data_IF_350385125608
#
_entry.id   IF_350385125608
#
_cell.length_a   1.000
_cell.length_b   1.000
_cell.length_c   1.000
_cell.angle_alpha   90.00
_cell.angle_beta   90.00
_cell.angle_gamma   90.00
#
_symmetry.space_group_name_H-M   'P 1'
#
loop_
_entity.id
_entity.type
_entity.pdbx_description
1 polymer ?
#
# COMPACT_ATOMS: atom_id res chain seq x y z
N UNK A 1 -19.43 -9.39 -6.35
CA UNK A 1 -20.54 -8.66 -5.81
C UNK A 1 -20.40 -8.51 -4.27
N UNK A 2 -19.49 -7.03 -4.15
CA UNK A 2 -19.01 -6.62 -2.82
C UNK A 2 -20.15 -6.16 -2.21
N UNK A 3 -20.68 -6.57 -1.27
CA UNK A 3 -21.51 -5.54 -0.03
C UNK A 3 -21.21 -4.39 0.04
N UNK A 4 -22.29 -3.13 -0.05
CA UNK A 4 -21.81 -2.01 0.34
C UNK A 4 -22.28 -1.80 1.49
N UNK A 5 -21.15 -1.63 2.54
CA UNK A 5 -21.00 -1.63 3.83
C UNK A 5 -22.04 0.09 4.09
N UNK A 6 -22.66 0.20 4.76
CA UNK A 6 -23.63 1.30 5.35
C UNK A 6 -22.63 2.94 5.31
N UNK A 7 -21.48 2.51 6.12
CA UNK A 7 -20.98 3.61 6.74
C UNK A 7 -19.63 3.94 6.31
N UNK A 8 -19.38 4.25 4.96
CA UNK A 8 -18.49 4.02 4.04
C UNK A 8 -18.10 5.52 4.35
N UNK A 9 -17.25 6.17 5.21
CA UNK A 9 -16.72 7.50 4.72
C UNK A 9 -16.41 8.30 3.44
N UNK A 10 -17.38 8.85 3.06
CA UNK A 10 -16.48 9.51 2.08
C UNK A 10 -15.95 10.96 2.62
N UNK A 11 -14.29 10.68 2.21
CA UNK A 11 -13.56 11.79 2.24
C UNK A 11 -13.63 13.18 1.50
N UNK A 12 -14.02 12.58 0.21
CA UNK A 12 -13.90 13.77 -1.06
C UNK A 12 -14.86 12.75 -1.97
N UNK A 13 -15.77 14.24 -2.77
CA UNK A 13 -16.09 13.70 -3.68
C UNK A 13 -16.31 14.91 -5.00
N UNK A 14 -16.37 14.73 -5.97
CA UNK A 14 -15.90 15.44 -6.96
C UNK A 14 -16.58 15.19 -8.68
N UNK A 15 -17.34 16.34 -9.56
CA UNK A 15 -17.65 15.50 -10.87
C UNK A 15 -16.34 16.56 -11.90
N UNK A 16 -15.59 15.27 -12.33
CA UNK A 16 -15.40 15.48 -13.66
C UNK A 16 -15.67 16.41 -14.78
N UNK A 17 -15.48 17.52 -15.76
CA UNK A 17 -16.53 17.66 -16.48
C UNK A 17 -15.85 17.05 -17.94
N UNK A 18 -16.77 17.11 -18.79
CA UNK A 18 -16.62 16.24 -19.77
C UNK A 18 -14.96 17.20 -21.11
N UNK A 19 -14.68 18.20 -20.81
CA UNK A 19 -14.12 19.22 -20.94
C UNK A 19 -12.65 18.56 -20.29
N UNK A 20 -12.57 18.49 -19.16
CA UNK A 20 -11.63 18.50 -18.18
C UNK A 20 -11.13 16.91 -18.43
N UNK A 21 -11.94 16.21 -18.60
CA UNK A 21 -11.76 14.55 -18.63
C UNK A 21 -10.84 14.57 -20.17
N UNK A 22 -11.33 14.91 -21.31
CA UNK A 22 -10.66 14.59 -22.45
C UNK A 22 -9.48 15.10 -22.63
N UNK A 23 -9.45 16.61 -21.77
CA UNK A 23 -7.79 16.91 -21.82
C UNK A 23 -7.13 15.90 -20.84
N UNK A 24 -7.54 15.20 -19.86
CA UNK A 24 -6.97 14.49 -18.70
C UNK A 24 -6.39 13.06 -19.53
N UNK A 25 -7.75 12.50 -20.48
CA UNK A 25 -7.27 11.46 -21.17
C UNK A 25 -6.05 11.69 -22.27
N UNK A 26 -6.25 12.79 -23.02
CA UNK A 26 -5.10 13.17 -23.82
C UNK A 26 -3.54 13.61 -23.45
N UNK A 27 -3.38 13.79 -22.15
CA UNK A 27 -2.48 14.17 -21.47
C UNK A 27 -1.39 12.64 -20.65
N UNK A 28 -2.42 11.87 -20.23
CA UNK A 28 -2.20 10.71 -19.92
C UNK A 28 -1.81 9.55 -20.92
N UNK A 29 -2.25 9.92 -22.26
CA UNK A 29 -2.39 9.37 -23.55
C UNK A 29 -0.96 9.71 -23.81
N UNK A 30 -0.54 10.70 -23.83
CA UNK A 30 0.72 11.42 -24.28
C UNK A 30 1.77 11.29 -23.19
N UNK A 31 1.84 10.81 -22.00
CA UNK A 31 2.38 10.16 -21.21
C UNK A 31 3.03 9.15 -20.97
N UNK A 32 2.06 7.79 -21.28
CA UNK A 32 2.12 7.02 -21.04
C UNK A 32 2.24 5.87 -22.38
N UNK A 33 1.93 6.83 -23.34
CA UNK A 33 2.04 5.92 -25.09
C UNK A 33 1.25 4.67 -24.71
N UNK A 34 2.11 3.93 -25.44
CA UNK A 34 2.19 2.02 -25.38
C UNK A 34 2.93 1.63 -24.86
N UNK A 35 3.36 2.26 -23.50
CA UNK A 35 3.80 1.33 -22.29
C UNK A 35 2.91 0.64 -21.50
N UNK A 36 3.55 -0.76 -21.16
CA UNK A 36 2.88 -1.70 -20.18
C UNK A 36 2.57 -1.20 -19.05
N UNK A 37 2.45 0.00 -18.59
CA UNK A 37 2.05 0.52 -17.62
C UNK A 37 1.02 2.09 -17.68
N UNK A 38 0.28 1.58 -18.81
CA UNK A 38 -0.54 2.75 -19.27
C UNK A 38 -1.99 2.55 -18.36
N UNK A 39 -2.70 3.35 -17.40
CA UNK A 39 -3.47 3.35 -16.75
C UNK A 39 -4.99 2.90 -17.73
N UNK A 40 -4.92 1.80 -17.94
CA UNK A 40 -5.84 1.70 -19.23
C UNK A 40 -7.62 1.72 -19.04
N UNK A 41 -7.66 0.75 -17.80
CA UNK A 41 -8.86 1.46 -17.29
C UNK A 41 -9.45 2.19 -16.80
N UNK A 42 -8.41 3.15 -16.13
CA UNK A 42 -9.19 4.69 -15.59
C UNK A 42 -9.68 5.40 -17.29
N UNK A 43 -8.54 5.25 -18.22
CA UNK A 43 -8.72 6.37 -19.63
C UNK A 43 -10.06 5.39 -19.95
N UNK A 44 -10.25 3.50 -19.75
CA UNK A 44 -11.99 3.80 -20.44
C UNK A 44 -12.59 4.28 -19.86
N UNK A 45 -12.73 4.31 -18.47
CA UNK A 45 -13.90 5.25 -17.89
C UNK A 45 -14.01 6.31 -18.24
N UNK A 46 -12.66 6.98 -17.96
CA UNK A 46 -12.82 8.70 -18.67
C UNK A 46 -13.52 8.61 -20.29
N UNK A 47 -13.17 7.57 -20.82
CA UNK A 47 -13.58 8.08 -22.67
C UNK A 47 -14.57 7.75 -22.65
N UNK A 48 -15.47 6.66 -21.96
CA UNK A 48 -17.31 6.06 -21.49
C UNK A 48 -18.09 7.15 -21.22
N UNK A 49 -17.17 8.53 -20.27
CA UNK A 49 -18.03 9.68 -20.05
C UNK A 49 -17.35 10.73 -20.25
N UNK A 50 -17.02 10.49 -21.30
CA UNK A 50 -16.33 11.80 -22.11
C UNK A 50 -17.61 13.58 -22.48
N UNK A 51 -19.07 12.45 -22.67
CA UNK A 51 -19.85 13.30 -22.81
C UNK A 51 -20.66 13.94 -21.97
N UNK A 52 -20.81 13.15 -20.60
CA UNK A 52 -21.65 13.09 -19.62
C UNK A 52 -20.94 14.07 -18.48
N UNK A 53 -19.60 13.69 -18.29
CA UNK A 53 -18.59 14.11 -17.13
C UNK A 53 -18.83 12.84 -15.81
N UNK A 54 -17.81 12.65 -15.31
CA UNK A 54 -17.31 11.56 -14.24
C UNK A 54 -17.38 11.87 -12.82
N UNK A 55 -17.57 10.90 -12.05
CA UNK A 55 -17.71 11.38 -10.74
C UNK A 55 -16.74 10.80 -10.30
N UNK A 56 -15.56 11.42 -9.22
CA UNK A 56 -14.72 10.88 -8.65
C UNK A 56 -15.14 10.55 -6.82
N UNK A 57 -15.35 9.76 -6.57
CA UNK A 57 -15.38 9.51 -5.05
C UNK A 57 -13.95 8.93 -4.59
N UNK A 58 -13.78 9.66 -3.75
CA UNK A 58 -12.54 9.46 -2.32
C UNK A 58 -12.96 8.87 -1.37
N UNK A 59 -13.03 7.82 -0.64
CA UNK A 59 -13.35 6.97 0.21
C UNK A 59 -11.85 6.80 1.51
N UNK A 60 -12.22 6.43 2.55
CA UNK A 60 -11.21 6.22 3.65
C UNK A 60 -10.50 5.02 3.39
N UNK A 61 -11.12 3.65 2.51
CA UNK A 61 -10.24 2.98 2.24
C UNK A 61 -10.10 2.93 0.37
N UNK A 62 -10.59 3.39 -0.07
CA UNK A 62 -10.41 3.35 -1.98
C UNK A 62 -10.84 4.52 -2.64
N UNK A 63 -10.44 5.16 -4.11
CA UNK A 63 -10.60 6.09 -4.77
C UNK A 63 -11.75 5.14 -5.97
N UNK A 64 -12.46 5.87 -6.31
CA UNK A 64 -13.78 5.21 -7.48
C UNK A 64 -13.36 6.54 -8.64
N UNK A 65 -13.16 5.84 -9.95
CA UNK A 65 -13.76 6.78 -11.27
C UNK A 65 -14.60 6.10 -11.90
N UNK A 66 -15.93 6.16 -11.70
CA UNK A 66 -16.98 6.05 -11.82
C UNK A 66 -17.10 4.49 -11.57
N UNK A 67 -17.28 3.38 -12.39
CA UNK A 67 -17.15 2.15 -11.83
C UNK A 67 -15.78 1.28 -11.76
N UNK A 68 -14.32 1.95 -11.62
CA UNK A 68 -13.33 1.75 -11.11
C UNK A 68 -12.96 2.51 -10.30
N UNK A 69 -12.30 1.47 -9.40
CA UNK A 69 -11.62 1.52 -8.28
C UNK A 69 -10.21 1.18 -7.88
N UNK A 70 -9.62 2.32 -7.04
CA UNK A 70 -8.34 1.31 -6.59
C UNK A 70 -8.66 1.68 -5.21
N UNK A 71 -8.21 0.33 -4.24
CA UNK A 71 -8.17 0.22 -3.07
C UNK A 71 -6.76 0.78 -2.66
N UNK A 72 -6.96 1.57 -1.23
CA UNK A 72 -5.63 1.99 -0.80
C UNK A 72 -4.68 0.70 0.27
N UNK A 73 -5.66 -0.08 0.88
CA UNK A 73 -4.89 -0.80 1.72
C UNK A 73 -3.83 -1.92 0.81
N UNK A 74 -4.35 -1.83 -0.06
CA UNK A 74 -3.68 -3.59 -0.92
C UNK A 74 -2.90 -3.09 -1.77
N UNK A 75 -2.65 -1.89 -2.31
CA UNK A 75 -1.81 -1.12 -3.51
C UNK A 75 -0.57 -0.82 -3.52
N UNK A 76 0.39 -0.45 -1.82
CA UNK A 76 1.45 -0.06 -1.42
C UNK A 76 1.58 0.77 -2.23
N UNK A 77 0.70 1.73 -1.83
CA UNK A 77 0.45 3.19 -2.48
C UNK A 77 1.76 4.36 -1.23
N UNK A 78 2.94 4.62 -2.19
CA UNK A 78 3.65 5.25 -1.50
C UNK A 78 3.75 6.88 -1.00
N UNK A 79 3.26 7.39 -2.23
CA UNK A 79 2.97 9.31 -2.38
C UNK A 79 1.53 9.17 -3.07
N UNK A 80 1.09 10.35 -2.77
CA UNK A 80 0.07 10.62 -3.35
C UNK A 80 0.30 12.27 -3.12
N UNK A 81 0.21 12.85 -4.46
CA UNK A 81 0.26 14.12 -5.34
C UNK A 81 -0.42 14.84 -5.74
N UNK A 82 -0.69 16.08 -6.09
CA UNK A 82 -2.07 16.65 -6.39
C UNK A 82 -1.48 17.78 -7.82
N UNK A 83 -1.45 17.06 -8.99
CA UNK A 83 -1.45 17.64 -9.93
C UNK A 83 -2.41 18.69 -10.20
N UNK A 84 -2.15 19.44 -11.94
CA UNK A 84 -3.33 20.55 -12.21
C UNK A 84 -4.41 19.85 -12.60
N UNK A 85 -4.50 18.55 -13.18
CA UNK A 85 -5.41 17.97 -13.78
C UNK A 85 -5.82 17.04 -13.22
N UNK A 86 -5.28 15.98 -12.82
CA UNK A 86 -5.32 14.59 -11.85
C UNK A 86 -4.95 14.44 -10.21
N UNK A 87 -4.54 13.30 -9.50
CA UNK A 87 -4.39 12.84 -8.60
C UNK A 87 -3.13 11.98 -9.01
N UNK A 88 -1.99 12.19 -8.43
CA UNK A 88 -0.73 10.69 -9.10
C UNK A 88 -0.72 10.46 -7.53
N UNK A 89 -1.98 8.59 -7.61
CA UNK A 89 -0.92 8.02 -6.95
C UNK A 89 0.48 7.13 -7.25
N UNK A 90 1.43 6.78 -6.52
CA UNK A 90 2.36 6.24 -6.88
C UNK A 90 2.68 4.67 -5.80
N UNK A 91 2.82 3.93 -6.72
CA UNK A 91 2.89 2.70 -5.93
C UNK A 91 3.99 1.92 -6.06
N UNK A 92 4.33 1.21 -5.27
CA UNK A 92 5.45 -0.18 -5.37
C UNK A 92 7.12 0.87 -5.40
N UNK A 93 7.14 2.34 -4.64
CA UNK A 93 8.05 3.10 -4.69
C UNK A 93 8.51 3.63 -5.89
N UNK A 94 7.72 4.26 -6.88
CA UNK A 94 7.50 4.74 -8.14
C UNK A 94 7.60 3.84 -9.14
N UNK A 95 7.54 2.68 -9.15
CA UNK A 95 7.50 2.17 -10.42
C UNK A 95 6.17 2.05 -10.82
N UNK A 96 4.99 2.73 -10.61
CA UNK A 96 3.96 2.28 -11.11
C UNK A 96 2.95 3.70 -10.34
N UNK A 97 2.25 4.63 -11.41
CA UNK A 97 1.90 5.69 -11.21
C UNK A 97 0.50 5.76 -11.55
N UNK A 98 -0.63 5.85 -11.18
CA UNK A 98 -2.41 5.71 -11.23
C UNK A 98 -2.82 7.35 -11.04
N UNK A 99 -2.97 7.58 -12.29
CA UNK A 99 -3.54 9.34 -12.25
C UNK A 99 -4.94 9.23 -12.14
N UNK A 100 -5.48 9.60 -11.21
CA UNK A 100 -7.53 10.05 -11.09
C UNK A 100 -7.41 11.26 -11.20
N UNK A 101 -8.66 11.91 -12.17
CA UNK A 101 -8.89 12.83 -12.78
C UNK A 101 -9.11 13.99 -12.08
N UNK A 102 -9.03 15.22 -11.64
CA UNK A 102 -9.25 16.09 -10.96
C UNK A 102 -10.36 17.66 -11.56
N UNK A 103 -11.49 17.90 -11.54
CA UNK A 103 -11.88 19.12 -12.07
C UNK A 103 -10.77 20.21 -11.18
N UNK A 104 -10.62 21.04 -12.29
CA UNK A 104 -10.08 22.23 -11.86
C UNK A 104 -10.29 23.02 -10.33
N UNK A 105 -11.41 23.55 -10.78
CA UNK A 105 -12.15 24.44 -9.67
C UNK A 105 -12.78 22.91 -8.05
N UNK A 106 -12.23 21.67 -8.02
CA UNK A 106 -12.10 20.85 -7.06
C UNK A 106 -10.76 20.58 -6.65
N UNK A 107 -9.70 21.26 -6.74
CA UNK A 107 -8.52 21.12 -6.08
C UNK A 107 -8.46 21.03 -5.08
N UNK A 108 -8.98 22.11 -4.41
CA UNK A 108 -8.95 21.95 -2.76
C UNK A 108 -9.73 20.75 -2.25
N UNK A 109 -10.51 20.03 -2.79
CA UNK A 109 -11.34 18.73 -2.22
C UNK A 109 -10.61 17.79 -2.60
N UNK A 110 -9.35 17.33 -3.88
CA UNK A 110 -8.37 16.69 -4.22
C UNK A 110 -7.20 16.87 -2.79
N UNK A 111 -7.31 18.07 -2.72
CA UNK A 111 -5.67 18.53 -1.76
C UNK A 111 -6.36 17.78 -0.20
N UNK A 112 -7.54 17.88 0.46
CA UNK A 112 -7.75 17.35 1.45
C UNK A 112 -7.98 15.51 1.52
N UNK A 113 -8.07 15.19 0.31
CA UNK A 113 -8.16 14.12 0.24
C UNK A 113 -6.50 13.46 0.44
N UNK A 114 -5.92 13.90 -0.35
CA UNK A 114 -4.15 13.74 -0.49
C UNK A 114 -3.88 14.22 1.34
N UNK A 115 -4.37 14.98 2.28
CA UNK A 115 -4.33 15.07 3.20
C UNK A 115 -4.58 14.18 4.34
N UNK A 116 -5.98 13.72 4.01
CA UNK A 116 -6.52 12.65 4.75
C UNK A 116 -5.48 11.04 4.73
N UNK A 117 -5.40 10.95 3.34
CA UNK A 117 -4.54 9.68 3.21
C UNK A 117 -3.14 9.13 3.66
N UNK A 118 -2.49 10.79 3.29
CA UNK A 118 -1.21 10.90 4.51
C UNK A 118 -1.04 10.59 5.78
N UNK A 119 -2.11 11.13 6.17
CA UNK A 119 -2.20 11.13 7.92
C UNK A 119 -2.65 9.76 7.97
N UNK A 120 -3.63 9.29 7.11
CA UNK A 120 -3.80 7.65 7.47
C UNK A 120 -2.61 6.56 7.23
N UNK A 121 -1.87 6.93 6.00
CA UNK A 121 -0.60 6.29 6.02
C UNK A 121 0.41 6.34 7.54
N UNK A 122 0.51 7.68 7.73
CA UNK A 122 1.39 7.93 8.60
C UNK A 122 1.31 6.90 10.06
N UNK A 123 -0.45 7.27 10.42
CA UNK A 123 -1.03 6.63 11.76
C UNK A 123 -0.91 4.68 11.38
N UNK A 124 -0.94 4.31 10.30
CA UNK A 124 -0.71 2.92 9.87
C UNK A 124 1.05 2.56 10.05
N UNK A 125 1.77 3.82 9.47
CA UNK A 125 3.00 3.19 9.91
C UNK A 125 3.59 3.73 11.30
N UNK A 126 3.02 4.28 12.07
CA UNK A 126 3.10 4.28 13.44
C UNK A 126 2.78 3.22 13.97
N UNK A 127 1.65 2.70 14.28
CA UNK A 127 1.12 1.38 14.58
C UNK A 127 1.76 0.33 14.14
N UNK A 128 2.29 0.27 12.82
CA UNK A 128 3.54 -0.96 12.40
C UNK A 128 4.98 -0.76 13.21
N UNK A 129 4.84 0.26 13.73
CA UNK A 129 6.24 0.58 14.27
C UNK A 129 6.00 -0.01 15.67
N UNK A 130 5.03 0.40 16.15
CA UNK A 130 4.61 -0.39 17.52
C UNK A 130 4.59 -0.95 17.67
N UNK A 131 3.82 -2.14 16.87
CA UNK A 131 3.79 -3.62 16.49
C UNK A 131 5.33 -4.21 16.75
N UNK A 132 6.33 -3.66 16.23
CA UNK A 132 7.50 -4.18 15.52
C UNK A 132 8.04 -4.40 17.10
N UNK A 133 8.01 -2.67 17.29
CA UNK A 133 8.63 -2.55 18.97
C UNK A 133 7.94 -2.99 20.09
N UNK A 134 6.88 -3.87 19.81
CA UNK A 134 5.97 -4.48 20.84
C UNK A 134 6.94 -5.99 21.23
N UNK A 135 7.35 -6.18 22.60
CA UNK A 135 7.91 -7.45 23.05
C UNK A 135 7.69 -8.55 22.62
N UNK A 136 7.21 -8.82 21.51
CA UNK A 136 7.26 -10.54 21.34
C UNK A 136 8.54 -11.31 21.61
N UNK A 137 7.94 -12.20 22.05
CA UNK A 137 8.85 -13.79 22.63
C UNK A 137 10.09 -13.97 21.41
N UNK A 138 9.58 -13.38 20.29
CA UNK A 138 10.74 -13.85 19.25
C UNK A 138 11.54 -12.55 18.81
N UNK A 139 11.22 -11.34 18.95
CA UNK A 139 11.68 -10.25 19.26
C UNK A 139 13.14 -10.15 20.71
N UNK A 140 12.14 -10.62 21.50
CA UNK A 140 13.32 -11.24 23.05
C UNK A 140 14.31 -11.71 22.78
N UNK A 141 14.39 -13.08 21.87
CA UNK A 141 14.83 -14.04 21.86
C UNK A 141 16.00 -13.82 20.38
N UNK A 142 15.32 -12.86 19.55
CA UNK A 142 16.75 -12.65 18.45
C UNK A 142 17.57 -11.12 19.10
N UNK A 143 16.76 -10.50 19.74
CA UNK A 143 17.65 -9.54 20.69
C UNK A 143 18.68 -10.26 21.37
N UNK A 144 18.47 -11.20 22.27
CA UNK A 144 19.08 -11.86 23.00
C UNK A 144 20.54 -12.66 22.45
N UNK A 145 19.97 -12.87 21.19
CA UNK A 145 20.88 -14.01 19.91
C UNK A 145 21.78 -13.09 19.40
N UNK A 146 20.91 -11.64 18.83
CA UNK A 146 22.17 -10.54 18.37
C UNK A 146 23.46 -10.12 19.24
N UNK A 147 22.98 -9.82 20.59
CA UNK A 147 23.54 -8.88 21.73
C UNK A 147 24.44 -10.26 22.59
N UNK A 148 24.29 -11.69 22.25
CA UNK A 148 25.21 -12.66 23.11
C UNK A 148 25.98 -14.16 22.15
N UNK A 149 25.16 -13.22 20.74
CA UNK A 149 25.44 -14.21 19.61
C UNK A 149 26.46 -15.65 19.88
N UNK A 150 28.17 -14.77 20.37
CA UNK A 150 29.18 -15.41 21.05
C UNK A 150 28.70 -16.67 21.89
N UNK A 151 28.18 -16.22 22.77
CA UNK A 151 27.48 -17.25 24.04
C UNK A 151 26.56 -18.09 23.47
N UNK A 152 25.84 -17.85 22.47
CA UNK A 152 24.84 -18.76 22.12
C UNK A 152 25.32 -19.86 21.07
N UNK A 153 26.13 -19.44 20.35
CA UNK A 153 27.36 -20.71 19.67
C UNK A 153 28.30 -21.36 20.62
N UNK A 154 28.54 -20.83 21.87
CA UNK A 154 29.53 -21.53 22.51
C UNK A 154 28.69 -22.61 23.39
N UNK A 155 27.43 -21.95 23.90
CA UNK A 155 26.44 -22.99 24.25
C UNK A 155 25.88 -24.39 23.60
N UNK A 156 25.97 -24.04 22.31
CA UNK A 156 25.30 -25.05 21.22
C UNK A 156 26.68 -25.68 21.11
N UNK A 157 28.12 -25.62 20.80
CA UNK A 157 28.99 -26.40 20.30
C UNK A 157 29.40 -27.34 21.41
N UNK A 158 29.56 -26.74 23.30
CA UNK A 158 29.92 -27.18 23.79
C UNK A 158 28.92 -27.65 25.24
N UNK A 159 27.96 -27.65 24.97
CA UNK A 159 26.57 -28.36 26.21
C UNK A 159 25.63 -28.64 24.93
N UNK A 160 24.87 -28.39 23.92
CA UNK A 160 23.98 -28.64 22.73
C UNK A 160 24.27 -29.89 22.25
N UNK A 161 25.11 -29.92 21.58
CA UNK A 161 26.14 -31.08 20.85
C UNK A 161 26.59 -32.02 21.74
N UNK A 162 27.36 -31.94 22.64
CA UNK A 162 27.55 -33.08 23.62
C UNK A 162 26.43 -33.70 24.57
N UNK A 163 25.43 -33.17 24.77
CA UNK A 163 24.14 -33.31 25.26
C UNK A 163 23.04 -34.35 23.94
N UNK A 164 23.20 -33.79 22.72
CA UNK A 164 22.67 -34.53 22.24
C UNK A 164 23.60 -35.78 21.36
N UNK A 165 24.46 -35.99 21.78
CA UNK A 165 25.91 -37.10 21.43
C UNK A 165 25.25 -38.04 22.41
N UNK A 166 25.18 -37.49 23.49
CA UNK A 166 24.95 -38.46 24.99
C UNK A 166 24.10 -39.20 24.68
N UNK A 167 22.67 -38.60 24.53
CA UNK A 167 21.10 -38.80 24.52
C UNK A 167 21.21 -40.21 23.43
N UNK A 168 21.53 -39.41 22.28
CA UNK A 168 21.89 -40.25 21.23
C UNK A 168 22.52 -41.70 21.51
N UNK A 169 23.81 -41.74 22.09
CA UNK A 169 24.41 -42.71 22.64
C UNK A 169 23.70 -43.54 23.66
N UNK A 170 22.76 -43.18 24.38
CA UNK A 170 22.19 -43.57 25.81
C UNK A 170 21.10 -44.02 24.97
N UNK A 171 20.75 -43.40 23.78
CA UNK A 171 19.31 -44.50 23.36
C UNK A 171 19.35 -45.41 22.11
N UNK A 172 20.48 -45.55 21.70
CA UNK A 172 21.05 -46.63 20.79
C UNK A 172 21.81 -47.36 21.67
N UNK A 173 22.32 -47.60 23.36
CA UNK A 173 22.61 -48.30 23.79
C UNK A 173 24.13 -48.50 23.29
N UNK A 174 24.81 -47.56 23.17
CA UNK A 174 26.22 -47.27 23.20
C UNK A 174 27.68 -46.90 24.44
N UNK A 175 26.71 -47.44 24.82
CA UNK A 175 27.97 -47.69 26.11
C UNK A 175 28.13 -48.90 26.91
N UNK A 176 28.70 -49.90 25.76
CA UNK A 176 29.69 -51.03 26.55
C UNK A 176 30.53 -50.67 25.61
#
# INVERSE_FOLDING_TARGET
MTRRIPDELVVARWTVPPKELRTFAGEIRSRYGDTPFAPIDVLKMCEKHDQTGLDVVCRDDAVFVGEWRLAFLYNQITAITVEDTWLRFEMEGGLYEIPVPISTRQRSLAQRAVEHYTRLAEEESSRAREQRAAPTWQNRLLNIAEAHAIWLILGVLFVGIPAIILIVGLLRGGFQ
#
